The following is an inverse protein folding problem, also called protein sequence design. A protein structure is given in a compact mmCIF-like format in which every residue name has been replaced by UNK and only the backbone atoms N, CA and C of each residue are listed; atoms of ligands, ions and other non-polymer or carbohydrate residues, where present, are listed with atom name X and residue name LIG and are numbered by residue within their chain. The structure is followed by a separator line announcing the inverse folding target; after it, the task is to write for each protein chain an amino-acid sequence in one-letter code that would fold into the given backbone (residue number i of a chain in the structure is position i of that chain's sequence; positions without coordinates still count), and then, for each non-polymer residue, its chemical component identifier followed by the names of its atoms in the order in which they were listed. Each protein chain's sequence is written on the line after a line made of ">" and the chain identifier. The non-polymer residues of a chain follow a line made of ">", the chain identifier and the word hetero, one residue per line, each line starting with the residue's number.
data_IF_087249766458
#
_entry.id   IF_087249766458
#
_cell.length_a   1.000
_cell.length_b   1.000
_cell.length_c   1.000
_cell.angle_alpha   90.00
_cell.angle_beta   90.00
_cell.angle_gamma   90.00
#
_symmetry.space_group_name_H-M   'P 1'
#
loop_
_entity.id
_entity.type
_entity.pdbx_description
1 polymer ?
#
# COMPACT_ATOMS: atom_id res chain seq x y z
N UNK A 1 -7.61 -18.43 -6.18
CA UNK A 1 -7.63 -17.98 -4.88
C UNK A 1 -9.04 -17.23 -4.81
N UNK A 2 -9.81 -17.62 -4.15
CA UNK A 2 -10.94 -16.89 -3.40
C UNK A 2 -10.63 -15.79 -2.49
N UNK A 3 -11.79 -14.65 -2.56
CA UNK A 3 -11.25 -13.56 -1.89
C UNK A 3 -11.21 -13.39 -0.22
N UNK A 4 -11.48 -14.46 0.08
CA UNK A 4 -11.82 -15.13 1.74
C UNK A 4 -9.94 -15.54 1.80
N UNK A 5 -9.80 -16.74 1.15
CA UNK A 5 -8.37 -17.05 0.87
C UNK A 5 -7.43 -16.42 0.92
N UNK A 6 -7.77 -14.62 0.58
CA UNK A 6 -6.76 -13.85 -0.14
C UNK A 6 -6.77 -13.10 1.17
N UNK A 7 -7.76 -12.78 1.94
CA UNK A 7 -7.45 -11.96 3.05
C UNK A 7 -7.70 -12.42 4.12
N UNK A 8 -7.12 -13.91 3.94
CA UNK A 8 -6.91 -14.54 5.38
C UNK A 8 -5.25 -14.86 5.32
N UNK A 9 -4.73 -15.15 3.80
CA UNK A 9 -3.38 -15.09 3.98
C UNK A 9 -3.20 -13.78 4.16
N UNK A 10 -3.45 -12.91 3.59
CA UNK A 10 -2.70 -11.09 4.09
C UNK A 10 -2.82 -11.23 5.28
N UNK A 11 -4.02 -11.47 6.20
CA UNK A 11 -3.93 -10.85 7.41
C UNK A 11 -3.07 -11.98 8.51
N UNK A 12 -2.65 -13.15 7.86
CA UNK A 12 -1.44 -13.78 8.55
C UNK A 12 -0.28 -12.94 8.31
N UNK A 13 -0.07 -12.58 7.52
CA UNK A 13 1.27 -12.02 6.81
C UNK A 13 1.54 -10.61 7.64
N UNK A 14 0.67 -9.95 7.55
CA UNK A 14 -0.14 -8.64 8.82
C UNK A 14 0.46 -8.76 10.27
N UNK A 15 -0.10 -9.92 10.61
CA UNK A 15 0.18 -9.94 11.94
C UNK A 15 1.54 -10.47 12.17
N UNK A 16 2.32 -11.15 11.24
CA UNK A 16 3.69 -11.54 11.33
C UNK A 16 4.69 -10.03 11.18
N UNK A 17 3.99 -9.33 10.12
CA UNK A 17 4.40 -8.33 10.28
C UNK A 17 4.58 -7.33 11.57
N UNK A 18 3.47 -7.11 12.26
CA UNK A 18 3.30 -6.15 13.49
C UNK A 18 3.98 -6.73 14.29
N UNK A 19 4.56 -8.23 14.70
CA UNK A 19 4.68 -8.85 15.46
C UNK A 19 6.31 -8.43 15.55
N UNK A 20 7.02 -8.10 14.49
CA UNK A 20 8.36 -8.16 14.04
C UNK A 20 9.15 -6.09 13.82
N UNK A 21 8.16 -5.78 13.87
CA UNK A 21 8.23 -4.32 14.27
C UNK A 21 8.51 -3.99 15.08
N UNK A 22 9.60 -3.20 15.81
CA UNK A 22 8.99 -2.55 16.87
C UNK A 22 8.66 -1.25 16.76
N UNK A 23 7.34 -0.86 17.86
CA UNK A 23 6.66 -0.02 18.01
C UNK A 23 7.40 1.55 17.06
N UNK A 24 7.29 1.39 15.88
CA UNK A 24 7.78 2.74 15.60
C UNK A 24 6.56 3.73 15.66
N UNK A 25 6.27 4.29 16.86
CA UNK A 25 5.52 5.20 17.77
C UNK A 25 4.84 6.30 16.63
N UNK A 26 3.54 6.20 16.01
CA UNK A 26 2.96 7.00 15.79
C UNK A 26 2.37 7.67 17.38
N UNK A 27 3.29 8.08 18.07
CA UNK A 27 2.84 9.25 19.71
C UNK A 27 1.67 10.13 19.01
N UNK A 28 0.34 9.39 19.62
CA UNK A 28 -0.36 10.71 19.84
C UNK A 28 -0.32 12.00 18.79
N UNK A 29 -0.88 12.10 17.81
CA UNK A 29 -1.15 13.46 16.77
C UNK A 29 -2.92 13.36 16.90
N UNK A 30 -3.24 13.70 18.08
CA UNK A 30 -4.60 14.37 17.70
C UNK A 30 -4.37 15.65 17.36
N UNK A 31 -4.42 16.17 15.42
CA UNK A 31 -5.16 17.75 15.16
C UNK A 31 -3.64 18.54 14.74
N UNK A 32 -3.23 18.19 13.23
CA UNK A 32 -2.43 18.76 12.80
C UNK A 32 -2.77 18.79 11.02
N UNK A 33 -3.00 20.25 10.82
CA UNK A 33 -3.66 20.52 9.86
C UNK A 33 -2.22 21.09 8.94
N UNK A 34 -2.00 20.19 7.84
CA UNK A 34 -0.62 20.87 7.07
C UNK A 34 -0.70 20.02 6.10
N UNK A 35 -1.98 20.14 5.23
CA UNK A 35 -2.03 19.52 3.92
C UNK A 35 -1.18 20.80 2.48
N UNK A 36 0.24 20.66 2.49
CA UNK A 36 0.79 21.74 1.81
C UNK A 36 0.38 20.89 -0.12
N UNK A 37 0.50 21.96 -0.93
CA UNK A 37 0.19 20.97 -2.17
C UNK A 37 -0.36 20.22 -2.74
N UNK A 38 -1.77 19.85 -1.86
CA UNK A 38 -2.43 18.48 -2.21
C UNK A 38 -3.42 19.01 -3.46
N UNK A 39 -3.38 18.27 -4.59
CA UNK A 39 -4.76 18.33 -5.23
C UNK A 39 -5.60 17.43 -5.42
N UNK A 40 -6.98 17.48 -6.01
CA UNK A 40 -7.68 16.54 -6.12
C UNK A 40 -8.04 15.52 -5.53
N UNK A 41 -7.98 15.70 -4.06
CA UNK A 41 -7.64 14.74 -2.75
C UNK A 41 -8.51 14.98 -1.83
N UNK A 42 -9.44 13.43 -0.94
CA UNK A 42 -10.48 13.83 -0.21
C UNK A 42 -9.94 12.80 1.03
N UNK A 43 -9.97 13.44 2.34
CA UNK A 43 -10.30 12.88 3.58
C UNK A 43 -8.34 12.50 3.71
N UNK A 44 -7.79 13.50 3.44
CA UNK A 44 -6.00 13.69 3.82
C UNK A 44 -6.05 14.31 5.15
N UNK A 45 -5.23 13.52 6.09
CA UNK A 45 -4.63 14.35 7.20
C UNK A 45 -2.88 13.95 7.15
N UNK A 46 -2.19 15.26 7.13
CA UNK A 46 -1.05 15.31 7.38
C UNK A 46 -0.20 14.83 6.16
N UNK A 47 -0.84 15.25 5.33
CA UNK A 47 0.11 14.78 3.65
C UNK A 47 0.68 15.92 2.75
N UNK A 48 1.48 15.87 2.25
CA UNK A 48 2.27 16.78 1.29
C UNK A 48 2.37 16.41 0.00
N UNK A 49 2.38 17.20 -0.67
CA UNK A 49 2.31 16.80 -2.21
C UNK A 49 1.75 16.01 -3.04
N UNK A 50 0.41 15.83 -2.15
CA UNK A 50 -0.26 14.76 -3.14
C UNK A 50 -1.38 14.47 -4.22
N UNK A 51 -1.45 14.31 -5.20
CA UNK A 51 -2.49 14.47 -6.28
C UNK A 51 -3.36 13.04 -6.29
N UNK A 52 -4.67 13.33 -6.68
CA UNK A 52 -5.29 12.02 -6.56
C UNK A 52 -5.61 11.14 -5.78
N UNK A 53 -5.47 11.51 -4.17
CA UNK A 53 -5.50 10.71 -3.48
C UNK A 53 -6.88 10.83 -3.00
N UNK A 54 -7.25 9.95 -1.70
CA UNK A 54 -8.61 9.30 -1.28
C UNK A 54 -7.90 8.87 -0.08
N UNK A 55 -8.46 9.02 1.37
CA UNK A 55 -8.55 9.04 2.82
C UNK A 55 -7.16 8.36 2.50
N UNK A 56 -6.63 9.11 2.70
CA UNK A 56 -4.89 8.88 3.03
C UNK A 56 -4.46 10.03 4.45
N UNK A 57 -3.54 9.19 5.19
CA UNK A 57 -2.64 9.44 6.45
C UNK A 57 -1.33 9.53 6.49
N UNK A 58 -0.46 10.66 7.04
CA UNK A 58 1.17 11.15 6.91
C UNK A 58 1.64 10.32 5.53
N UNK A 59 0.92 11.15 4.52
CA UNK A 59 1.59 10.48 3.23
C UNK A 59 2.21 11.52 2.84
N UNK A 60 3.55 11.48 1.89
CA UNK A 60 4.20 12.30 1.05
C UNK A 60 4.77 12.21 -0.06
N UNK A 61 4.08 12.59 -1.31
CA UNK A 61 4.98 12.36 -2.72
C UNK A 61 3.50 11.44 -3.06
N UNK A 62 2.78 11.38 -3.13
CA UNK A 62 2.12 10.44 -3.76
C UNK A 62 0.91 10.84 -4.81
N UNK A 63 0.57 10.25 -5.80
CA UNK A 63 -0.02 10.28 -7.00
C UNK A 63 -1.31 8.90 -7.31
N UNK A 64 -2.43 9.43 -7.27
CA UNK A 64 -3.26 8.21 -8.04
C UNK A 64 -3.06 7.09 -6.51
N UNK A 65 -3.77 7.55 -5.44
CA UNK A 65 -3.54 6.43 -4.38
C UNK A 65 -4.87 6.62 -3.18
N UNK A 66 -5.46 5.35 -2.89
CA UNK A 66 -6.30 5.29 -2.21
C UNK A 66 -6.04 4.67 -0.56
N UNK A 67 -6.69 5.03 0.27
CA UNK A 67 -6.37 4.13 1.35
C UNK A 67 -5.31 3.82 2.07
N UNK A 68 -4.38 4.93 2.01
CA UNK A 68 -2.91 4.77 1.77
C UNK A 68 -2.60 5.03 3.75
N UNK A 69 -1.68 4.82 4.36
CA UNK A 69 -1.22 5.06 5.48
C UNK A 69 0.22 5.16 5.87
N UNK A 70 0.78 6.41 6.42
CA UNK A 70 2.91 6.72 6.60
C UNK A 70 3.34 6.44 4.84
N UNK A 71 3.18 6.32 3.87
CA UNK A 71 3.75 6.53 2.57
C UNK A 71 4.54 7.03 2.07
N UNK A 72 5.69 7.13 1.21
CA UNK A 72 6.52 8.22 0.90
C UNK A 72 6.98 8.10 -0.93
N UNK A 73 7.17 8.65 -1.11
CA UNK A 73 7.50 8.81 -2.95
C UNK A 73 6.90 7.69 -3.82
N UNK A 74 5.52 7.59 -3.56
CA UNK A 74 5.18 6.40 -4.15
C UNK A 74 3.92 6.34 -5.01
N UNK A 75 3.45 6.02 -5.63
CA UNK A 75 2.16 6.42 -6.77
C UNK A 75 1.83 4.71 -7.40
N UNK A 76 0.24 4.58 -7.72
CA UNK A 76 -0.62 4.02 -7.56
C UNK A 76 -0.66 2.31 -6.44
N UNK A 77 -0.74 3.67 -5.24
CA UNK A 77 -1.34 2.41 -4.24
C UNK A 77 -2.75 2.39 -3.57
N UNK A 78 -3.13 1.50 -3.76
CA UNK A 78 -4.59 0.97 -3.04
C UNK A 78 -4.55 0.07 -1.57
N UNK A 79 -5.00 0.82 -0.65
CA UNK A 79 -4.72 0.55 0.44
C UNK A 79 -3.77 0.03 1.41
N UNK A 80 -2.74 0.79 0.92
CA UNK A 80 -1.34 0.43 1.60
C UNK A 80 -0.77 1.33 2.77
N UNK A 81 0.20 0.67 3.26
CA UNK A 81 0.54 1.54 4.87
C UNK A 81 2.10 1.40 5.11
N UNK A 82 2.80 2.10 5.31
CA UNK A 82 4.35 2.05 5.40
C UNK A 82 4.89 1.99 4.16
N UNK A 83 5.08 2.34 2.81
CA UNK A 83 5.49 1.95 2.33
C UNK A 83 5.97 3.04 1.39
N UNK A 84 7.32 2.68 1.33
CA UNK A 84 8.39 4.12 0.67
C UNK A 84 9.17 4.04 -0.84
N UNK A 85 8.90 5.04 -1.56
CA UNK A 85 9.87 4.67 -2.89
C UNK A 85 8.70 3.66 -3.94
N UNK A 86 7.72 3.03 -3.89
CA UNK A 86 7.31 2.27 -4.11
C UNK A 86 6.45 2.82 -4.99
N UNK A 87 5.46 1.62 -6.20
CA UNK A 87 4.65 1.76 -7.21
C UNK A 87 3.70 0.69 -8.05
N UNK A 88 2.60 0.88 -7.96
CA UNK A 88 1.90 -0.36 -8.56
C UNK A 88 1.58 -1.12 -7.31
N UNK A 89 1.40 -1.10 -6.20
CA UNK A 89 0.78 -2.19 -4.81
C UNK A 89 -0.56 -2.01 -4.52
N UNK A 90 -0.94 -3.10 -4.33
CA UNK A 90 -2.61 -2.89 -3.70
C UNK A 90 -1.76 -3.56 -2.69
N UNK A 91 -2.89 -3.66 -1.79
CA UNK A 91 -3.10 -4.07 -0.12
C UNK A 91 -1.67 -4.68 0.39
N UNK A 92 -0.89 -3.78 0.60
CA UNK A 92 0.93 -3.80 0.50
C UNK A 92 0.73 -3.29 2.12
N UNK A 93 1.57 -4.06 2.46
CA UNK A 93 1.97 -3.00 3.97
C UNK A 93 3.29 -3.49 4.47
N UNK A 94 4.53 -2.18 4.61
CA UNK A 94 5.55 -2.48 4.96
C UNK A 94 6.83 -2.53 3.60
N UNK A 95 6.25 -1.96 2.46
CA UNK A 95 6.80 -2.13 1.21
C UNK A 95 7.94 -1.34 1.04
N UNK A 96 9.39 -1.70 0.61
CA UNK A 96 10.45 -0.50 0.39
C UNK A 96 10.81 -0.38 -1.03
N UNK A 97 10.35 0.47 -1.89
CA UNK A 97 11.47 0.34 -3.21
C UNK A 97 10.98 -0.87 -3.93
N UNK A 98 10.15 -1.01 -3.70
CA UNK A 98 9.01 -1.98 -4.93
C UNK A 98 7.71 -1.93 -5.63
N UNK A 99 7.88 -2.59 -6.64
CA UNK A 99 6.95 -2.36 -7.58
C UNK A 99 6.51 -3.81 -8.39
N UNK A 100 5.24 -3.76 -8.57
CA UNK A 100 4.12 -4.60 -8.85
C UNK A 100 3.87 -5.33 -8.22
N UNK A 101 3.60 -4.81 -6.95
CA UNK A 101 3.29 -5.85 -5.62
C UNK A 101 2.03 -6.13 -4.99
N UNK A 102 1.43 -7.10 -5.06
CA UNK A 102 -0.20 -7.59 -4.34
C UNK A 102 -0.07 -8.42 -3.15
N UNK A 103 -0.89 -7.71 -2.02
CA UNK A 103 -1.02 -8.51 -0.76
C UNK A 103 0.28 -8.65 -0.13
N UNK A 104 1.27 -7.94 -0.58
CA UNK A 104 2.84 -8.16 0.17
C UNK A 104 3.11 -7.55 1.05
N UNK A 105 3.78 -7.90 2.51
CA UNK A 105 3.98 -7.37 3.76
C UNK A 105 5.40 -7.46 4.06
N UNK A 106 6.55 -6.44 4.25
CA UNK A 106 7.51 -6.41 4.85
C UNK A 106 8.50 -6.80 3.92
N UNK A 107 8.39 -6.45 2.25
CA UNK A 107 9.18 -6.27 1.66
C UNK A 107 9.90 -5.79 0.95
N UNK A 108 11.38 -5.53 0.95
CA UNK A 108 12.26 -4.06 -0.01
C UNK A 108 13.16 -4.79 -1.11
N UNK A 109 12.84 -3.91 -2.06
CA UNK A 109 13.86 -3.96 -2.97
C UNK A 109 12.91 -5.16 -4.15
N UNK A 110 11.59 -5.68 -4.16
CA UNK A 110 11.70 -6.62 -4.62
C UNK A 110 10.27 -6.30 -6.06
N UNK A 111 9.84 -6.86 -7.21
CA UNK A 111 9.28 -6.77 -7.92
C UNK A 111 8.33 -7.97 -8.31
N UNK A 112 7.35 -7.84 -8.83
CA UNK A 112 6.64 -8.96 -9.29
C UNK A 112 6.30 -10.11 -8.20
N UNK A 113 5.91 -9.33 -6.99
CA UNK A 113 5.00 -10.25 -5.75
C UNK A 113 3.81 -10.53 -5.34
N UNK A 114 3.24 -11.69 -5.56
CA UNK A 114 2.12 -11.75 -4.74
C UNK A 114 2.10 -12.84 -3.33
N UNK A 115 1.22 -11.81 -2.32
CA UNK A 115 1.42 -12.55 -1.16
C UNK A 115 2.68 -12.83 -0.89
N UNK A 116 4.18 -11.86 -0.84
CA UNK A 116 5.35 -12.49 -0.50
C UNK A 116 5.85 -13.61 -1.56
N UNK A 117 5.15 -13.99 -2.56
CA UNK A 117 5.95 -15.36 -3.37
C UNK A 117 5.66 -14.45 -4.77
N UNK A 118 7.13 -14.69 -5.51
CA UNK A 118 7.72 -14.20 -6.56
C UNK A 118 7.31 -14.87 -7.33
N UNK A 119 6.32 -14.35 -8.28
CA UNK A 119 5.69 -14.48 -9.70
C UNK A 119 6.75 -14.42 -11.08
N UNK A 120 7.14 -14.51 -12.01
CA UNK A 120 7.58 -14.27 -13.70
C UNK A 120 6.51 -13.64 -13.88
N UNK A 121 7.10 -12.38 -14.97
CA UNK A 121 6.39 -11.41 -15.37
C UNK A 121 4.73 -11.68 -15.96
N UNK A 122 4.67 -12.53 -17.25
CA UNK A 122 3.71 -13.44 -17.36
C UNK A 122 2.70 -13.93 -16.93
N UNK A 123 3.19 -14.72 -15.87
CA UNK A 123 2.29 -15.49 -14.65
C UNK A 123 1.57 -13.92 -13.63
N UNK A 124 2.26 -13.01 -13.19
CA UNK A 124 2.26 -11.89 -12.14
C UNK A 124 1.12 -11.58 -13.03
N UNK A 125 0.49 -11.36 -14.51
CA UNK A 125 -0.27 -10.35 -14.76
C UNK A 125 -1.62 -10.92 -15.16
N UNK A 126 -1.49 -11.99 -15.08
CA UNK A 126 -2.64 -13.13 -15.18
C UNK A 126 -3.34 -13.04 -14.04
N UNK A 127 -2.21 -13.38 -12.82
CA UNK A 127 -2.87 -13.10 -11.75
C UNK A 127 -3.34 -12.14 -11.10
N UNK A 128 -2.54 -11.38 -11.56
CA UNK A 128 -3.31 -9.84 -11.37
C UNK A 128 -5.01 -9.59 -11.59
N UNK A 129 -5.18 -9.88 -13.20
CA UNK A 129 -6.70 -9.65 -13.73
C UNK A 129 -7.52 -10.54 -12.65
N UNK A 130 -7.27 -12.12 -12.28
CA UNK A 130 -8.15 -13.05 -11.47
C UNK A 130 -8.36 -11.83 -10.47
N UNK A 131 -7.28 -11.58 -9.62
CA UNK A 131 -7.61 -11.11 -8.43
C UNK A 131 -8.32 -9.61 -8.24
N UNK A 132 -8.04 -8.88 -9.08
CA UNK A 132 -8.62 -7.77 -9.34
C UNK A 132 -9.99 -7.93 -9.74
N UNK A 133 -10.57 -9.06 -10.51
CA UNK A 133 -11.97 -9.02 -11.01
C UNK A 133 -12.55 -9.83 -9.46
N UNK A 134 -11.98 -11.04 -8.67
CA UNK A 134 -12.38 -11.35 -7.17
C UNK A 134 -12.81 -10.51 -6.25
N UNK A 135 -11.68 -9.27 -6.71
CA UNK A 135 -11.82 -8.02 -4.89
C UNK A 135 -12.77 -7.28 -5.40
N UNK A 136 -13.31 -6.95 -6.79
CA UNK A 136 -14.30 -5.86 -7.14
C UNK A 136 -13.61 -4.94 -7.36
N UNK A 137 -12.39 -4.50 -7.83
CA UNK A 137 -11.76 -3.56 -8.21
C UNK A 137 -11.65 -3.18 -9.84
N UNK A 138 -12.68 -3.52 -10.35
CA UNK A 138 -13.10 -3.48 -11.61
C UNK A 138 -14.37 -3.23 -11.68
#
# INVERSE_FOLDING_TARGET
>A
MNRAEFLSELGKLERVYDSEQPSTGCLSSVNVRACTQCMFSSNLTGCHSCTHCGSCNDCTNLSHSSGCTSCHQSAYLVDCSGCSKSAYLVRSMGCTECTYCFGCVGLVKKDFYILNVKYPRDQYFKQLKVLKRELGLA
#
